data_IF_746244289506
#
_entry.id   IF_746244289506
#
_cell.length_a   1.000
_cell.length_b   1.000
_cell.length_c   1.000
_cell.angle_alpha   90.00
_cell.angle_beta   90.00
_cell.angle_gamma   90.00
#
_symmetry.space_group_name_H-M   'P 1'
#
loop_
_entity.id
_entity.type
_entity.pdbx_description
1 polymer ?
#
# COMPACT_ATOMS: atom_id res chain seq x y z
N UNK A 1 -0.70 -13.22 30.26
CA UNK A 1 0.43 -11.76 30.52
C UNK A 1 1.06 -11.66 30.05
N UNK A 2 1.95 -13.07 29.75
CA UNK A 2 3.45 -12.91 28.89
C UNK A 2 3.27 -12.91 27.31
N UNK A 3 2.54 -13.72 27.29
CA UNK A 3 2.09 -13.71 25.98
C UNK A 3 1.43 -12.41 25.09
N UNK A 4 0.84 -11.86 25.64
CA UNK A 4 0.54 -10.27 25.19
C UNK A 4 1.65 -9.42 25.26
N UNK A 5 2.54 -9.42 25.78
CA UNK A 5 3.82 -8.68 25.43
C UNK A 5 5.03 -9.23 24.26
N UNK A 6 5.07 -10.45 24.01
CA UNK A 6 5.61 -11.27 23.40
C UNK A 6 5.05 -10.75 21.83
N UNK A 7 3.69 -11.50 21.40
CA UNK A 7 3.61 -11.01 20.45
C UNK A 7 3.24 -9.43 20.27
N UNK A 8 3.07 -8.38 20.85
CA UNK A 8 2.92 -6.74 20.95
C UNK A 8 4.18 -7.00 20.28
N UNK A 9 5.33 -7.07 21.08
CA UNK A 9 6.70 -6.53 20.79
C UNK A 9 7.40 -7.37 19.04
N UNK A 10 6.80 -8.39 18.75
CA UNK A 10 6.99 -9.29 17.71
C UNK A 10 6.55 -8.48 16.84
N UNK A 11 5.24 -8.52 17.05
CA UNK A 11 4.37 -7.16 15.95
C UNK A 11 5.00 -5.75 15.64
N UNK A 12 5.27 -5.19 16.37
CA UNK A 12 5.68 -3.96 16.73
C UNK A 12 6.96 -3.68 16.01
N UNK A 13 7.94 -5.06 16.37
CA UNK A 13 9.06 -5.04 15.91
C UNK A 13 9.39 -5.02 14.04
N UNK A 14 8.52 -5.99 13.65
CA UNK A 14 8.33 -6.62 12.49
C UNK A 14 7.61 -5.25 11.45
N UNK A 15 6.59 -4.93 12.21
CA UNK A 15 6.04 -3.60 11.57
C UNK A 15 6.59 -2.22 11.55
N UNK A 16 7.70 -2.13 12.65
CA UNK A 16 8.65 -0.81 12.65
C UNK A 16 9.29 -0.15 11.58
N UNK A 17 8.89 0.46 10.67
CA UNK A 17 9.83 1.52 9.42
C UNK A 17 8.61 0.94 8.20
N UNK A 18 7.93 0.35 8.30
CA UNK A 18 7.10 0.05 7.44
C UNK A 18 6.94 1.68 6.54
N UNK A 19 6.64 1.42 5.12
CA UNK A 19 6.58 2.26 4.12
C UNK A 19 5.95 3.47 4.57
N UNK A 20 4.59 3.17 5.25
CA UNK A 20 3.14 4.15 5.77
C UNK A 20 3.61 4.87 6.82
N UNK A 21 4.83 4.06 7.80
CA UNK A 21 5.28 4.96 8.75
C UNK A 21 6.27 5.97 8.24
N UNK A 22 7.00 5.80 7.84
CA UNK A 22 8.07 6.73 6.81
C UNK A 22 7.26 7.90 6.16
N UNK A 23 6.46 7.63 5.28
CA UNK A 23 5.95 8.64 4.20
C UNK A 23 5.20 9.80 5.70
N UNK A 24 4.55 8.84 6.56
CA UNK A 24 3.82 10.12 8.10
C UNK A 24 4.77 10.89 8.35
N UNK A 25 6.14 9.95 8.65
CA UNK A 25 7.02 11.06 9.13
C UNK A 25 7.63 12.27 8.55
N UNK A 26 7.72 11.68 7.32
CA UNK A 26 8.39 13.11 5.74
C UNK A 26 7.45 13.68 5.53
N UNK A 27 5.98 13.81 5.49
CA UNK A 27 4.77 14.26 5.09
C UNK A 27 4.70 15.25 6.65
N UNK A 28 5.12 14.87 7.93
CA UNK A 28 5.24 15.52 9.11
C UNK A 28 5.76 16.73 9.18
N UNK A 29 7.31 16.03 9.21
CA UNK A 29 8.48 17.17 9.32
C UNK A 29 8.45 17.81 7.53
N UNK A 30 7.66 17.46 6.72
CA UNK A 30 7.62 18.98 5.70
C UNK A 30 6.97 20.14 6.03
N UNK A 31 5.96 19.22 6.41
CA UNK A 31 4.24 20.32 6.44
C UNK A 31 4.01 21.01 7.49
N UNK A 32 5.02 20.66 8.83
CA UNK A 32 5.09 21.37 10.73
C UNK A 32 3.76 21.16 11.04
N UNK A 33 2.85 20.30 10.68
CA UNK A 33 1.25 20.77 11.19
C UNK A 33 1.16 18.85 11.33
N UNK A 34 1.61 17.91 12.63
CA UNK A 34 1.31 16.71 13.03
C UNK A 34 -0.09 16.64 12.89
N UNK A 35 -0.88 17.18 13.56
CA UNK A 35 -2.03 17.21 13.83
C UNK A 35 -3.19 16.45 12.50
N UNK A 36 -3.21 17.99 11.33
CA UNK A 36 -4.38 17.61 10.38
C UNK A 36 -3.45 16.34 9.72
N UNK A 37 -2.27 16.00 9.43
CA UNK A 37 -1.82 14.69 8.86
C UNK A 37 -2.29 13.20 9.43
N UNK A 38 -1.80 13.33 11.14
CA UNK A 38 -2.61 12.38 11.76
C UNK A 38 -4.06 12.26 11.38
N UNK A 39 -5.06 13.12 11.63
CA UNK A 39 -6.47 13.44 11.16
C UNK A 39 -6.67 12.70 9.75
N UNK A 40 -5.90 13.37 8.97
CA UNK A 40 -6.23 13.04 7.64
C UNK A 40 -6.04 11.14 6.89
N UNK A 41 -4.71 10.41 7.44
CA UNK A 41 -4.51 9.28 7.56
C UNK A 41 -5.42 8.69 8.32
N UNK A 42 -6.00 8.98 9.58
CA UNK A 42 -6.92 8.31 10.19
C UNK A 42 -8.63 8.21 9.59
N UNK A 43 -8.88 9.30 9.05
CA UNK A 43 -10.16 9.32 8.56
C UNK A 43 -9.97 8.53 7.12
N UNK A 44 -8.84 8.57 5.94
CA UNK A 44 -9.00 7.93 5.12
C UNK A 44 -8.63 6.38 5.64
N UNK A 45 -7.93 6.15 6.84
CA UNK A 45 -7.63 4.78 6.79
C UNK A 45 -9.20 4.04 7.25
N UNK A 46 -10.06 5.16 8.50
CA UNK A 46 -11.36 4.59 8.81
C UNK A 46 -12.22 4.47 7.76
N UNK A 47 -12.85 5.26 6.08
CA UNK A 47 -13.05 5.31 5.76
C UNK A 47 -13.01 4.08 4.55
N UNK A 48 -11.75 4.07 4.80
CA UNK A 48 -11.41 2.85 3.46
C UNK A 48 -11.82 1.42 4.11
N UNK A 49 -11.25 1.17 5.53
CA UNK A 49 -11.98 0.24 5.87
C UNK A 49 -13.45 -0.09 6.39
N UNK A 50 -13.98 1.32 6.22
CA UNK A 50 -15.72 1.05 6.51
C UNK A 50 -16.25 0.59 4.86
N UNK A 51 -15.52 1.55 3.70
CA UNK A 51 -16.18 0.85 2.44
C UNK A 51 -15.55 -0.67 2.04
N UNK A 52 -14.58 -1.20 2.59
CA UNK A 52 -14.25 -2.55 2.62
C UNK A 52 -14.94 -3.39 3.31
N UNK A 53 -15.75 -3.11 4.72
CA UNK A 53 -16.31 -4.15 5.41
C UNK A 53 -17.92 -3.64 4.69
N UNK A 54 -18.23 -3.03 4.36
CA UNK A 54 -19.53 -3.41 3.92
C UNK A 54 -19.60 -3.54 2.34
N UNK A 55 -18.76 -3.51 1.56
CA UNK A 55 -18.61 -4.18 0.17
C UNK A 55 -18.19 -5.94 0.81
N UNK A 56 -17.41 -6.40 1.81
CA UNK A 56 -16.92 -7.19 2.05
C UNK A 56 -18.52 -7.89 3.05
N UNK A 57 -19.19 -7.31 3.96
CA UNK A 57 -20.92 -7.41 4.01
C UNK A 57 -21.47 -7.82 3.22
N UNK A 58 -21.86 -7.11 2.16
CA UNK A 58 -22.59 -7.31 1.22
C UNK A 58 -22.08 -8.65 -0.10
N UNK A 59 -20.18 -8.48 -0.35
CA UNK A 59 -20.39 -9.67 -0.88
C UNK A 59 -20.36 -11.19 0.25
N UNK A 60 -20.25 -10.87 1.29
CA UNK A 60 -20.63 -12.34 2.21
C UNK A 60 -22.02 -12.62 1.74
N UNK A 61 -23.43 -11.94 1.53
CA UNK A 61 -24.42 -12.41 1.42
C UNK A 61 -24.81 -13.19 0.01
N UNK A 62 -23.62 -12.88 -0.86
CA UNK A 62 -23.86 -13.70 -2.08
C UNK A 62 -22.41 -15.06 -2.33
N UNK A 63 -21.83 -15.04 -1.41
CA UNK A 63 -20.81 -16.07 -1.39
C UNK A 63 -21.10 -17.35 -0.52
N UNK A 64 -20.72 -18.83 -0.95
CA UNK A 64 -20.83 -19.66 0.19
C UNK A 64 -19.40 -19.81 1.00
N UNK A 65 -19.84 -20.52 2.17
CA UNK A 65 -18.26 -20.42 2.92
C UNK A 65 -17.28 -21.20 2.13
N UNK A 66 -17.39 -22.18 1.07
CA UNK A 66 -16.60 -22.83 0.33
C UNK A 66 -15.93 -21.68 -0.58
N UNK A 67 -16.68 -20.93 -1.10
CA UNK A 67 -16.18 -19.75 -2.21
C UNK A 67 -15.35 -18.47 -1.95
N UNK A 68 -15.78 -18.03 -0.42
CA UNK A 68 -14.94 -17.73 0.52
C UNK A 68 -13.64 -18.42 0.76
N UNK A 69 -13.45 -19.25 1.27
CA UNK A 69 -12.04 -20.05 1.39
C UNK A 69 -11.43 -20.27 0.27
N UNK A 70 -11.83 -20.57 -0.86
CA UNK A 70 -11.07 -20.54 -2.22
C UNK A 70 -10.53 -19.44 -2.85
N UNK A 71 -11.28 -18.57 -2.19
CA UNK A 71 -11.31 -16.95 -2.95
C UNK A 71 -10.03 -16.42 -2.49
N UNK A 72 -9.92 -16.51 -0.81
CA UNK A 72 -8.69 -16.21 -0.25
C UNK A 72 -7.54 -16.96 -0.26
N UNK A 73 -7.68 -18.14 -0.03
CA UNK A 73 -6.54 -18.95 -0.90
C UNK A 73 -6.22 -18.89 -1.71
N UNK A 74 -6.44 -18.76 -3.10
CA UNK A 74 -5.99 -18.49 -4.24
C UNK A 74 -5.39 -16.98 -4.75
N UNK A 75 -6.09 -15.88 -3.74
CA UNK A 75 -5.77 -14.26 -3.43
C UNK A 75 -3.90 -14.51 -3.07
N UNK A 76 -4.17 -14.95 -2.11
CA UNK A 76 -2.57 -15.43 -0.69
C UNK A 76 -1.45 -15.81 -2.04
N UNK A 77 -1.78 -17.12 -3.04
CA UNK A 77 -1.19 -17.73 -4.04
C UNK A 77 -0.81 -16.56 -4.96
N UNK A 78 -1.88 -15.96 -5.14
CA UNK A 78 -1.34 -14.56 -6.42
C UNK A 78 -0.58 -14.07 -6.45
N UNK A 79 -0.88 -13.00 -4.94
CA UNK A 79 0.16 -12.27 -4.31
C UNK A 79 1.66 -13.26 -3.73
N UNK A 80 1.72 -13.97 -3.11
CA UNK A 80 2.68 -14.59 -3.66
C UNK A 80 3.72 -14.94 -4.51
N UNK A 81 3.05 -14.78 -5.56
CA UNK A 81 3.49 -15.17 -7.21
C UNK A 81 3.63 -13.80 -7.78
N UNK A 82 3.41 -12.55 -7.22
CA UNK A 82 3.85 -11.41 -7.24
C UNK A 82 5.13 -11.05 -6.68
N UNK A 83 4.77 -11.25 -5.49
CA UNK A 83 6.33 -11.16 -4.88
C UNK A 83 7.60 -12.15 -5.78
N UNK A 84 7.10 -12.96 -6.17
CA UNK A 84 8.47 -13.83 -6.95
C UNK A 84 9.27 -12.82 -8.15
N UNK A 85 8.37 -12.10 -8.30
CA UNK A 85 9.11 -10.73 -9.80
C UNK A 85 9.80 -10.14 -8.67
N UNK A 86 11.02 -9.85 -8.99
CA UNK A 86 11.89 -9.13 -8.27
C UNK A 86 11.96 -7.66 -9.10
N UNK A 87 12.00 -6.54 -7.94
CA UNK A 87 11.99 -5.38 -8.43
C UNK A 87 13.62 -4.70 -9.01
N UNK A 88 13.95 -4.21 -10.18
CA UNK A 88 15.02 -3.58 -10.18
C UNK A 88 15.05 -2.23 -10.11
N UNK A 89 15.89 -1.77 -9.44
CA UNK A 89 15.93 -0.07 -9.58
C UNK A 89 16.82 0.38 -10.12
N UNK A 90 16.32 0.84 -11.01
CA UNK A 90 16.71 1.48 -11.65
C UNK A 90 17.07 3.01 -11.80
N UNK A 91 18.78 3.57 -11.50
CA UNK A 91 19.10 4.24 -11.13
C UNK A 91 18.46 6.23 -11.66
N UNK A 92 17.85 5.76 -12.72
CA UNK A 92 17.53 6.94 -13.62
C UNK A 92 16.06 7.85 -13.48
N UNK A 93 15.25 7.50 -12.94
CA UNK A 93 14.41 7.79 -12.47
C UNK A 93 14.26 9.45 -11.75
N UNK A 94 15.29 9.88 -11.51
CA UNK A 94 15.96 11.11 -10.51
C UNK A 94 15.70 12.48 -11.16
N UNK A 95 14.90 12.49 -12.63
CA UNK A 95 14.65 13.37 -13.27
C UNK A 95 13.33 13.70 -14.29
N UNK A 96 12.27 13.63 -13.61
CA UNK A 96 10.64 14.37 -13.72
C UNK A 96 10.51 15.42 -14.03
N UNK A 97 10.33 16.69 -14.48
CA UNK A 97 10.15 17.65 -13.80
C UNK A 97 9.07 18.25 -13.00
N UNK A 98 9.07 18.70 -11.92
CA UNK A 98 7.68 19.21 -10.87
C UNK A 98 7.40 20.45 -11.06
N UNK A 99 6.16 20.40 -11.99
CA UNK A 99 5.56 21.35 -11.76
C UNK A 99 3.78 21.31 -10.36
N UNK A 100 3.33 22.08 -9.70
CA UNK A 100 3.37 22.23 -8.92
C UNK A 100 1.23 21.61 -8.44
N UNK A 101 0.63 21.39 -10.20
CA UNK A 101 -0.83 21.02 -10.28
C UNK A 101 -1.07 19.55 -10.87
N UNK A 102 0.59 18.86 -10.54
CA UNK A 102 0.73 17.50 -11.16
C UNK A 102 1.05 16.69 -10.15
N UNK A 103 0.83 16.95 -8.52
CA UNK A 103 1.28 16.07 -7.42
C UNK A 103 0.18 14.75 -7.49
N UNK A 104 -1.11 15.09 -7.35
CA UNK A 104 -2.10 14.13 -7.32
C UNK A 104 -2.14 13.63 -8.73
N UNK A 105 -2.10 13.69 -9.64
CA UNK A 105 -2.19 13.12 -11.15
C UNK A 105 -0.83 12.32 -11.04
N UNK A 106 0.16 12.47 -10.63
CA UNK A 106 1.83 12.07 -11.02
C UNK A 106 1.73 10.81 -9.75
N UNK A 107 0.96 11.15 -8.44
CA UNK A 107 0.91 9.96 -7.63
C UNK A 107 0.02 8.60 -8.19
N UNK A 108 -1.11 9.27 -8.72
CA UNK A 108 -2.20 8.41 -9.06
C UNK A 108 -1.82 7.85 -10.17
N UNK A 109 -0.91 8.49 -11.16
CA UNK A 109 -0.43 7.79 -12.55
C UNK A 109 1.06 6.87 -12.14
N UNK A 110 1.94 7.61 -11.42
CA UNK A 110 3.18 6.18 -10.90
C UNK A 110 2.43 5.10 -10.19
N UNK A 111 1.47 5.19 -9.45
CA UNK A 111 1.05 3.86 -8.69
C UNK A 111 -0.09 3.24 -9.63
N UNK A 112 -0.68 3.69 -10.82
CA UNK A 112 -2.22 3.14 -11.22
C UNK A 112 -1.21 2.68 -12.68
N UNK A 113 -0.17 3.34 -13.53
CA UNK A 113 0.28 3.02 -14.43
C UNK A 113 1.21 1.77 -14.71
N UNK A 114 0.85 1.13 -15.49
CA UNK A 114 1.35 -0.39 -16.20
C UNK A 114 2.78 0.02 -16.92
N UNK A 115 3.73 0.64 -16.58
CA UNK A 115 4.30 1.14 -17.93
C UNK A 115 5.15 0.29 -18.32
N UNK A 116 4.94 -1.06 -17.69
CA UNK A 116 6.07 -2.05 -17.55
C UNK A 116 6.10 -2.75 -18.99
N UNK A 117 5.18 -2.45 -19.78
CA UNK A 117 5.22 -3.28 -21.12
C UNK A 117 5.91 -3.30 -22.06
N UNK A 118 6.56 -1.85 -22.71
CA UNK A 118 6.82 -0.80 -23.41
C UNK A 118 7.99 -0.17 -23.63
N UNK A 119 8.93 -1.16 -22.93
CA UNK A 119 10.39 -0.48 -23.66
C UNK A 119 11.75 -1.50 -23.22
N UNK A 120 11.68 -2.64 -24.61
CA UNK A 120 12.53 -3.84 -24.28
C UNK A 120 13.46 -3.08 -25.48
N UNK A 121 14.81 -2.84 -25.08
CA UNK A 121 16.11 -2.53 -25.53
C UNK A 121 15.77 -0.97 -26.17
N UNK A 122 17.21 -0.38 -26.21
CA UNK A 122 18.86 -1.29 -26.60
C UNK A 122 20.10 -0.50 -26.02
N UNK A 123 21.01 -1.33 -25.10
CA UNK A 123 21.97 -0.90 -25.19
C UNK A 123 23.20 -0.54 -26.70
N UNK A 124 23.76 0.44 -26.51
CA UNK A 124 24.72 0.81 -26.81
C UNK A 124 26.17 1.16 -25.91
#
# INVERSE_FOLDING_TARGET
MHTLWIAFAGVALAELGDKTQLLSLVLAARYRRPWPIVLGILVATLVNHALAALAGAWLGTLLTPDMQRWLVGLSLLAVAAWMLKPDRIDADEAAVPMHARGVFAATTIAFSSPRWATRRRSPR
#
